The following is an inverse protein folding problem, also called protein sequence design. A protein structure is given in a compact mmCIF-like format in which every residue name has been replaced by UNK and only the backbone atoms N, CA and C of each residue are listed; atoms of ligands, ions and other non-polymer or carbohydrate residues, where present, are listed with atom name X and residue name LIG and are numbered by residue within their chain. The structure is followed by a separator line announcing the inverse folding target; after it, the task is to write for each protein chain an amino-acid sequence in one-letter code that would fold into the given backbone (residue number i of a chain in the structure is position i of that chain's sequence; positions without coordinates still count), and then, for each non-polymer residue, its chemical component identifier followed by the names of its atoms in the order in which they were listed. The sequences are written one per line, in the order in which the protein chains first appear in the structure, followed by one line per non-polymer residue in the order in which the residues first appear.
data_IF_214495886274
#
_entry.id   IF_214495886274
#
_cell.length_a   1.000
_cell.length_b   1.000
_cell.length_c   1.000
_cell.angle_alpha   90.00
_cell.angle_beta   90.00
_cell.angle_gamma   90.00
#
_symmetry.space_group_name_H-M   'P 1'
#
loop_
_entity.id
_entity.type
_entity.pdbx_description
1 polymer ?
#
# COMPACT_ATOMS: atom_id res chain seq x y z
N UNK A 1 2.46 -0.22 -26.01
CA UNK A 1 1.53 -0.44 -24.46
C UNK A 1 0.00 -0.64 -24.72
N UNK A 2 0.02 -2.00 -24.11
CA UNK A 2 -1.40 -2.79 -23.77
C UNK A 2 -2.17 -1.87 -22.66
N UNK A 3 -3.41 -1.87 -23.11
CA UNK A 3 -4.09 -0.93 -22.50
C UNK A 3 -3.96 -1.42 -20.70
N UNK A 4 -3.78 -2.93 -20.68
CA UNK A 4 -3.94 -3.49 -19.12
C UNK A 4 -1.83 -3.38 -18.44
N UNK A 5 -1.69 -3.73 -18.81
CA UNK A 5 -0.09 -2.65 -18.80
C UNK A 5 0.02 -1.14 -18.32
N UNK A 6 -0.57 -0.11 -18.94
CA UNK A 6 -1.19 1.19 -18.66
C UNK A 6 -1.71 0.77 -17.14
N UNK A 7 -2.72 0.21 -16.96
CA UNK A 7 -3.62 -0.01 -15.72
C UNK A 7 -2.69 -0.37 -15.08
N UNK A 8 -1.92 -1.47 -14.62
CA UNK A 8 -1.20 -2.00 -13.78
C UNK A 8 0.00 -0.60 -13.58
N UNK A 9 0.50 0.33 -14.58
CA UNK A 9 1.46 0.92 -14.30
C UNK A 9 0.62 2.16 -13.53
N UNK A 10 -0.30 2.44 -13.34
CA UNK A 10 -0.72 3.50 -12.60
C UNK A 10 -1.29 3.04 -11.29
N UNK A 11 -1.33 2.01 -11.36
CA UNK A 11 -1.72 1.29 -10.05
C UNK A 11 -0.63 1.16 -9.30
N UNK A 12 0.19 0.91 -9.64
CA UNK A 12 1.91 0.98 -8.97
C UNK A 12 2.05 2.46 -8.50
N UNK A 13 1.99 3.45 -9.46
CA UNK A 13 2.43 4.72 -9.33
C UNK A 13 1.55 5.50 -7.99
N UNK A 14 0.27 5.11 -7.77
CA UNK A 14 -0.34 5.23 -6.86
C UNK A 14 -0.20 4.60 -5.81
N UNK A 15 0.37 3.16 -5.92
CA UNK A 15 0.72 2.80 -4.27
C UNK A 15 1.87 3.27 -3.87
N UNK A 16 2.89 3.40 -5.26
CA UNK A 16 4.20 3.91 -4.80
C UNK A 16 4.06 5.36 -3.76
N UNK A 17 3.05 6.47 -4.99
CA UNK A 17 2.84 7.95 -4.19
C UNK A 17 2.20 7.78 -3.08
N UNK A 18 1.12 6.81 -2.41
CA UNK A 18 0.70 6.79 -1.36
C UNK A 18 1.52 6.50 -0.11
N UNK A 19 2.34 5.50 -0.52
CA UNK A 19 4.16 5.05 0.37
C UNK A 19 4.49 5.94 0.53
N UNK A 20 4.94 6.91 -0.36
CA UNK A 20 5.84 8.01 0.16
C UNK A 20 4.93 9.09 0.42
N UNK A 21 3.66 9.49 0.80
CA UNK A 21 3.37 9.89 1.29
C UNK A 21 2.84 9.56 2.71
N UNK A 22 2.94 8.55 3.14
CA UNK A 22 2.51 8.16 4.17
C UNK A 22 3.83 8.23 5.12
N UNK A 23 5.18 8.41 4.26
CA UNK A 23 6.45 8.62 5.07
C UNK A 23 6.62 9.36 5.42
N UNK A 24 6.31 10.58 4.43
CA UNK A 24 6.49 12.11 4.66
C UNK A 24 5.38 12.92 5.47
N UNK A 25 4.11 12.12 5.13
CA UNK A 25 3.08 12.57 6.78
C UNK A 25 3.51 12.14 7.73
N UNK A 26 4.26 10.88 7.91
CA UNK A 26 4.51 10.24 9.31
C UNK A 26 5.89 11.03 9.55
N UNK A 27 6.58 11.46 9.11
CA UNK A 27 8.24 12.38 9.10
C UNK A 27 7.45 13.53 9.19
N UNK A 28 6.76 14.49 9.07
CA UNK A 28 6.08 16.06 9.71
C UNK A 28 5.47 16.01 10.83
N UNK A 29 4.40 14.49 10.93
CA UNK A 29 3.84 14.62 12.39
C UNK A 29 4.50 14.09 13.77
N UNK A 30 6.08 13.47 13.18
CA UNK A 30 6.43 13.09 14.70
C UNK A 30 7.30 14.59 15.12
N UNK A 31 7.98 15.23 13.53
CA UNK A 31 8.95 15.54 14.21
C UNK A 31 8.36 17.72 14.50
N UNK A 32 7.07 17.24 13.81
CA UNK A 32 6.23 18.27 13.70
C UNK A 32 5.45 18.67 15.26
N UNK A 33 4.90 17.39 16.02
CA UNK A 33 3.72 17.88 17.26
C UNK A 33 4.10 16.43 18.14
N UNK A 34 4.25 15.30 18.03
CA UNK A 34 4.72 14.15 18.79
C UNK A 34 5.77 14.24 19.90
N UNK A 35 6.97 14.71 18.98
CA UNK A 35 7.97 14.40 19.30
C UNK A 35 8.47 12.43 19.29
N UNK A 36 7.86 12.15 18.75
CA UNK A 36 8.06 10.53 19.45
C UNK A 36 7.73 9.51 17.80
N UNK A 37 8.71 8.69 17.41
CA UNK A 37 8.45 8.45 15.84
C UNK A 37 7.14 7.28 15.82
N UNK A 38 6.22 7.38 15.28
CA UNK A 38 5.09 6.65 14.79
C UNK A 38 5.18 6.23 13.86
N UNK A 39 5.16 4.58 13.48
CA UNK A 39 5.45 3.54 12.98
C UNK A 39 4.19 2.48 12.21
N UNK A 40 2.68 3.28 13.19
CA UNK A 40 1.90 2.56 13.07
C UNK A 40 1.35 2.47 11.55
N UNK A 41 1.56 3.05 10.47
CA UNK A 41 1.22 3.26 8.97
C UNK A 41 1.70 1.72 8.30
N UNK A 42 2.59 1.00 8.79
CA UNK A 42 3.17 -0.09 8.23
C UNK A 42 2.46 -1.16 9.13
N UNK A 43 1.62 -1.14 10.12
CA UNK A 43 0.20 -1.99 10.06
C UNK A 43 -0.82 -2.20 9.23
N UNK A 44 -1.13 -1.42 8.74
CA UNK A 44 -2.13 -0.90 7.71
C UNK A 44 -1.30 -1.07 6.32
N UNK A 45 -0.03 -1.54 6.41
CA UNK A 45 0.68 -1.95 4.76
C UNK A 45 0.35 -3.62 5.11
N UNK A 46 0.58 -3.96 6.22
CA UNK A 46 0.64 -5.75 6.43
C UNK A 46 -1.01 -6.49 6.69
N UNK A 47 -1.76 -5.58 6.76
CA UNK A 47 -3.00 -6.07 6.83
C UNK A 47 -3.37 -6.19 5.28
N UNK A 48 -3.22 -4.90 4.53
CA UNK A 48 -3.70 -4.93 3.17
C UNK A 48 -2.93 -6.25 2.76
N UNK A 49 -1.64 -6.49 2.86
CA UNK A 49 -0.71 -7.50 2.51
C UNK A 49 -1.06 -9.24 3.11
N UNK A 50 -1.80 -9.12 3.90
CA UNK A 50 -2.21 -10.16 4.11
C UNK A 50 -3.75 -10.65 4.05
N UNK A 51 -4.26 -9.84 3.80
CA UNK A 51 -5.97 -10.28 2.96
C UNK A 51 -5.66 -10.09 1.99
N UNK A 52 -4.75 -9.11 0.83
CA UNK A 52 -4.47 -10.07 -0.65
C UNK A 52 -3.80 -11.60 -0.79
N UNK A 53 -3.09 -12.08 0.18
CA UNK A 53 -2.72 -13.34 0.15
C UNK A 53 -3.96 -14.30 0.64
N UNK A 54 -4.43 -14.23 1.78
CA UNK A 54 -5.79 -14.68 1.98
C UNK A 54 -6.74 -14.83 1.04
N UNK A 55 -6.98 -14.11 0.43
CA UNK A 55 -8.28 -14.25 -0.23
C UNK A 55 -7.55 -15.05 -1.83
N UNK A 56 -5.72 -14.63 -2.21
CA UNK A 56 -5.69 -15.24 -2.99
C UNK A 56 -5.46 -16.61 -2.83
N UNK A 57 -5.80 -17.66 -1.39
CA UNK A 57 -5.58 -18.95 -1.15
C UNK A 57 -7.33 -19.68 -1.62
N UNK A 58 -7.73 -18.36 -1.56
CA UNK A 58 -9.62 -18.69 -1.37
C UNK A 58 -10.01 -18.54 -2.86
N UNK A 59 -9.49 -17.60 -3.32
CA UNK A 59 -9.68 -17.80 -4.99
C UNK A 59 -9.09 -18.71 -6.19
N UNK A 60 -7.82 -18.96 -5.72
CA UNK A 60 -6.76 -19.34 -6.28
C UNK A 60 -6.25 -18.76 -7.80
N UNK A 61 -6.35 -17.31 -7.85
CA UNK A 61 -5.98 -16.37 -8.46
C UNK A 61 -5.47 -15.37 -7.94
N UNK A 62 -4.31 -14.78 -7.80
CA UNK A 62 -3.92 -13.53 -7.53
C UNK A 62 -4.88 -12.46 -8.36
N UNK A 63 -5.11 -12.15 -9.45
CA UNK A 63 -5.76 -11.63 -10.22
C UNK A 63 -7.36 -11.30 -9.37
N UNK A 64 -8.00 -12.25 -9.09
CA UNK A 64 -9.29 -12.46 -8.02
C UNK A 64 -9.00 -11.72 -6.95
N UNK A 65 -8.10 -12.27 -6.60
CA UNK A 65 -7.60 -11.36 -4.98
C UNK A 65 -7.58 -10.24 -5.01
N UNK A 66 -6.98 -9.24 -5.55
CA UNK A 66 -6.25 -8.17 -5.48
C UNK A 66 -7.29 -7.27 -6.22
N UNK A 67 -8.30 -7.45 -7.12
CA UNK A 67 -9.17 -6.78 -7.96
C UNK A 67 -10.89 -6.88 -7.14
#
# INVERSE_FOLDING_TARGET
MDFATFLIQLLNSVQYGLLLFMLAAGLTLIFGIMGVVNLAHGSFYMLGAYLGYSLSGYFGSLTLAIL
#
